data_IF_782229464639
#
_entry.id   IF_782229464639
#
_cell.length_a   1.000
_cell.length_b   1.000
_cell.length_c   1.000
_cell.angle_alpha   90.00
_cell.angle_beta   90.00
_cell.angle_gamma   90.00
#
_symmetry.space_group_name_H-M   'P 1'
#
loop_
_entity.id
_entity.type
_entity.pdbx_description
1 polymer ?
#
# COMPACT_ATOMS: atom_id res chain seq x y z
N UNK A 1 -3.06 -11.95 8.98
CA UNK A 1 -3.18 -11.50 7.18
C UNK A 1 -2.55 -10.58 6.51
N UNK A 2 -1.70 -10.74 5.66
CA UNK A 2 -0.78 -9.65 5.75
C UNK A 2 -1.50 -8.97 4.48
N UNK A 3 -1.59 -7.35 4.06
CA UNK A 3 -2.00 -6.79 3.25
C UNK A 3 -0.86 -6.32 2.30
N UNK A 4 -0.97 -6.61 1.06
CA UNK A 4 -0.07 -6.33 0.17
C UNK A 4 -0.42 -5.00 -0.67
N UNK A 5 -0.02 -4.16 -0.81
CA UNK A 5 -0.76 -2.99 -1.36
C UNK A 5 0.71 -2.69 -2.77
N UNK A 6 -0.18 -2.35 -3.43
CA UNK A 6 0.56 -2.24 -5.25
C UNK A 6 0.74 -0.98 -5.63
N UNK A 7 1.68 0.01 -5.79
CA UNK A 7 1.35 0.98 -5.79
C UNK A 7 2.39 1.86 -6.73
N UNK A 8 2.17 3.68 -7.14
CA UNK A 8 3.26 3.95 -7.88
C UNK A 8 3.02 5.48 -7.08
N UNK A 9 4.59 5.80 -7.21
CA UNK A 9 4.56 7.13 -6.46
C UNK A 9 6.65 6.73 -6.57
N UNK A 10 6.95 7.31 -5.02
CA UNK A 10 8.41 6.91 -4.79
C UNK A 10 9.13 6.89 -3.34
N UNK A 11 9.50 6.14 -2.88
CA UNK A 11 10.27 5.60 -2.18
C UNK A 11 11.28 7.59 -1.39
N UNK A 12 11.02 7.25 0.06
CA UNK A 12 11.94 8.15 0.80
C UNK A 12 12.06 7.93 2.04
N UNK A 13 13.06 8.28 2.24
CA UNK A 13 13.51 8.20 4.14
C UNK A 13 12.64 8.79 5.04
N UNK A 14 12.40 7.96 6.42
CA UNK A 14 11.90 8.51 7.19
C UNK A 14 11.94 9.76 8.12
N UNK A 15 13.02 10.00 8.16
CA UNK A 15 13.93 11.13 8.56
C UNK A 15 13.26 12.01 7.56
N UNK A 16 13.48 12.37 6.46
CA UNK A 16 13.44 13.26 5.27
C UNK A 16 12.29 13.57 5.24
N UNK A 17 11.13 12.50 5.51
CA UNK A 17 9.40 12.50 5.00
C UNK A 17 9.22 13.07 6.45
N UNK A 18 9.53 12.79 7.65
CA UNK A 18 9.25 13.02 9.51
C UNK A 18 9.40 14.84 9.18
N UNK A 19 10.61 15.21 8.93
CA UNK A 19 10.99 16.76 8.68
C UNK A 19 10.47 17.50 7.99
N UNK A 20 9.76 17.03 6.51
CA UNK A 20 8.90 17.72 5.72
C UNK A 20 7.76 17.59 6.22
N UNK A 21 6.94 16.69 6.66
CA UNK A 21 5.63 17.46 7.65
C UNK A 21 5.85 18.40 8.65
N UNK A 22 6.59 18.09 9.63
CA UNK A 22 7.19 19.09 11.01
C UNK A 22 7.39 20.40 10.22
N UNK A 23 8.11 20.65 9.16
CA UNK A 23 8.04 21.96 8.20
C UNK A 23 7.39 22.62 8.21
N UNK A 24 5.78 21.67 7.59
CA UNK A 24 4.80 21.83 6.81
C UNK A 24 3.55 22.10 8.14
N UNK A 25 3.76 22.05 9.78
CA UNK A 25 3.09 21.95 10.80
C UNK A 25 2.18 20.56 10.72
N UNK A 26 2.92 19.38 10.15
CA UNK A 26 1.94 17.77 10.16
C UNK A 26 3.03 17.42 11.37
N UNK A 27 2.48 16.52 11.86
CA UNK A 27 2.58 15.50 12.92
C UNK A 27 3.35 14.69 12.29
N UNK A 28 4.80 13.82 12.47
CA UNK A 28 5.42 13.24 12.30
C UNK A 28 5.13 11.62 12.39
N UNK A 29 5.52 10.68 11.24
CA UNK A 29 5.07 9.26 11.24
C UNK A 29 5.53 8.44 11.93
N UNK A 30 7.17 9.06 12.94
CA UNK A 30 7.41 8.10 13.93
C UNK A 30 7.93 6.84 13.25
N UNK A 31 8.52 6.65 11.65
CA UNK A 31 8.15 5.28 11.29
C UNK A 31 7.25 4.44 11.78
N UNK A 32 5.67 5.25 11.74
CA UNK A 32 4.40 4.15 12.08
C UNK A 32 3.73 4.32 10.87
N UNK A 33 3.59 3.00 10.52
CA UNK A 33 2.14 3.26 9.25
C UNK A 33 1.11 3.87 9.62
N UNK A 34 0.65 4.93 8.77
CA UNK A 34 -0.85 5.60 9.02
C UNK A 34 -1.93 4.51 9.16
N UNK A 35 -2.92 4.94 10.15
CA UNK A 35 -4.09 4.30 10.06
C UNK A 35 -4.62 4.12 8.55
N UNK A 36 -4.38 3.25 8.07
CA UNK A 36 -5.42 2.54 6.52
C UNK A 36 -7.23 2.46 7.01
N UNK A 37 -7.83 2.42 7.63
CA UNK A 37 -8.80 2.21 8.10
C UNK A 37 -9.39 3.14 8.87
N UNK A 38 -10.70 3.62 8.28
CA UNK A 38 -12.07 3.98 8.96
C UNK A 38 -12.69 2.78 9.84
N UNK A 39 -12.48 2.76 11.12
CA UNK A 39 -13.36 2.08 11.90
C UNK A 39 -14.70 2.42 11.97
N UNK A 40 -15.53 2.34 11.28
CA UNK A 40 -16.88 2.39 11.51
C UNK A 40 -17.48 2.59 13.52
N UNK A 41 -17.29 3.79 13.44
CA UNK A 41 -18.36 3.98 15.17
C UNK A 41 -17.09 4.31 16.31
N UNK A 42 -15.66 4.66 15.64
CA UNK A 42 -14.59 4.61 16.52
C UNK A 42 -14.71 6.75 16.19
N UNK A 43 -14.45 7.26 17.07
CA UNK A 43 -13.72 8.55 17.33
C UNK A 43 -12.79 9.18 16.96
N UNK A 44 -11.98 8.10 16.13
CA UNK A 44 -10.48 8.27 15.36
C UNK A 44 -11.31 9.07 13.77
N UNK A 45 -10.67 10.25 13.76
CA UNK A 45 -11.20 10.72 12.84
C UNK A 45 -10.73 10.14 11.41
N UNK A 46 -11.50 9.77 10.11
CA UNK A 46 -11.09 8.40 9.15
C UNK A 46 -9.32 9.01 8.42
N UNK A 47 -9.49 10.45 8.59
CA UNK A 47 -8.46 11.30 7.80
C UNK A 47 -7.34 11.08 8.52
N UNK A 48 -6.33 10.12 7.73
CA UNK A 48 -4.97 10.34 8.09
C UNK A 48 -4.12 12.05 8.17
N UNK A 49 -4.03 12.64 8.47
CA UNK A 49 -3.92 13.88 8.96
C UNK A 49 -2.63 14.44 7.38
N UNK A 50 -1.38 13.37 7.51
CA UNK A 50 -0.26 13.38 6.32
C UNK A 50 -1.30 13.34 5.14
N UNK A 51 -1.96 11.85 4.91
CA UNK A 51 -2.88 12.14 3.50
C UNK A 51 -3.37 13.33 3.30
N UNK A 52 -4.04 14.36 4.45
CA UNK A 52 -4.83 15.15 3.98
C UNK A 52 -3.86 16.50 3.53
N UNK A 53 -2.93 16.60 4.35
CA UNK A 53 -2.13 17.79 3.75
C UNK A 53 -1.43 17.45 2.49
N UNK A 54 -0.90 16.32 2.60
CA UNK A 54 -0.94 15.58 0.68
C UNK A 54 -1.48 16.10 -0.63
N UNK A 55 -2.40 15.69 -0.12
CA UNK A 55 -4.12 15.66 -1.01
C UNK A 55 -4.37 17.04 -1.33
N UNK A 56 -4.54 17.84 -0.18
CA UNK A 56 -4.19 19.62 -0.44
C UNK A 56 -3.40 20.11 -1.11
N UNK A 57 -1.95 19.45 -1.09
CA UNK A 57 -0.95 20.09 -1.45
C UNK A 57 -1.10 20.20 -3.33
N UNK A 58 -1.48 18.70 -3.48
CA UNK A 58 -1.90 18.29 -5.19
C UNK A 58 -2.68 18.88 -5.82
N UNK A 59 -3.59 19.16 -4.92
CA UNK A 59 -4.98 19.74 -5.03
C UNK A 59 -4.97 21.47 -5.70
N UNK A 60 -3.94 21.83 -5.05
CA UNK A 60 -3.50 23.38 -4.87
C UNK A 60 -2.61 23.60 -6.48
N UNK A 61 -2.08 22.46 -6.68
CA UNK A 61 -0.63 21.90 -7.92
C UNK A 61 -1.62 21.53 -9.44
N UNK A 62 -3.14 21.73 -8.89
CA UNK A 62 -4.37 21.19 -10.02
C UNK A 62 -4.76 19.67 -9.98
N UNK A 63 -4.27 19.24 -9.12
CA UNK A 63 -4.96 16.91 -8.66
C UNK A 63 -6.04 17.78 -8.12
N UNK A 64 -7.17 17.29 -8.42
CA UNK A 64 -8.06 18.16 -7.67
C UNK A 64 -8.85 16.24 -6.77
N UNK A 65 -8.25 15.75 -7.83
CA UNK A 65 -9.27 14.47 -7.03
C UNK A 65 -7.98 13.50 -6.52
N UNK A 66 -7.11 13.92 -6.14
CA UNK A 66 -5.34 12.96 -5.51
C UNK A 66 -5.76 12.31 -4.49
N UNK A 67 -5.64 10.72 -5.05
CA UNK A 67 -5.85 9.58 -3.88
C UNK A 67 -4.21 9.65 -3.10
N UNK A 68 -3.24 11.02 -3.07
CA UNK A 68 -2.29 10.77 -2.22
C UNK A 68 -2.12 10.33 -1.02
N UNK A 69 -1.19 9.60 -0.85
CA UNK A 69 -1.02 8.87 0.56
C UNK A 69 0.39 8.49 0.93
N UNK A 70 0.83 8.36 2.02
CA UNK A 70 1.76 7.71 3.03
C UNK A 70 1.78 6.13 3.06
N UNK A 71 2.65 5.51 2.54
CA UNK A 71 2.75 4.16 3.18
C UNK A 71 4.53 3.53 3.56
N UNK A 72 4.29 2.65 4.98
CA UNK A 72 5.00 2.71 5.21
C UNK A 72 5.39 0.85 5.92
N UNK A 73 6.31 0.31 5.41
CA UNK A 73 5.99 -1.10 5.29
C UNK A 73 6.03 -1.49 6.86
N UNK A 74 5.15 -2.81 7.41
CA UNK A 74 5.18 -2.82 8.52
C UNK A 74 5.15 -4.49 8.29
N UNK A 75 5.81 -5.40 8.80
CA UNK A 75 5.73 -6.63 9.17
C UNK A 75 5.75 -6.90 10.64
N UNK A 76 5.11 -7.76 11.23
CA UNK A 76 4.84 -8.22 12.56
C UNK A 76 6.38 -9.00 12.95
N UNK A 77 6.84 -8.69 13.84
CA UNK A 77 8.39 -9.44 14.33
C UNK A 77 9.53 -8.92 13.61
N UNK A 78 9.50 -7.68 12.84
CA UNK A 78 10.82 -6.93 12.15
C UNK A 78 10.96 -5.52 12.97
N UNK A 79 12.05 -5.47 12.55
CA UNK A 79 12.46 -3.53 12.91
C UNK A 79 11.84 -2.98 11.39
N UNK A 80 11.23 -1.73 12.51
CA UNK A 80 10.81 -0.78 11.90
C UNK A 80 11.93 -0.39 10.11
N UNK A 81 10.79 0.04 9.17
CA UNK A 81 10.78 0.35 7.83
C UNK A 81 11.98 1.96 8.26
N UNK A 82 13.09 1.63 7.60
CA UNK A 82 13.78 3.52 7.89
C UNK A 82 13.64 4.03 6.35
N UNK A 83 12.07 3.84 5.52
CA UNK A 83 11.65 4.13 4.62
C UNK A 83 10.54 4.50 4.43
N UNK A 84 9.52 5.22 3.52
CA UNK A 84 8.05 5.15 3.57
C UNK A 84 8.23 5.67 2.05
N UNK A 85 6.93 5.09 1.53
CA UNK A 85 6.22 5.42 0.37
C UNK A 85 5.44 6.39 -0.01
N UNK A 86 5.71 7.47 -1.09
CA UNK A 86 4.86 8.29 -1.26
C UNK A 86 4.26 8.14 -2.66
N UNK A 87 2.83 7.38 -2.45
CA UNK A 87 2.12 7.06 -3.71
C UNK A 87 0.89 8.15 -3.97
N UNK A 88 0.89 8.40 -5.16
CA UNK A 88 -0.54 9.19 -5.99
C UNK A 88 -1.74 8.13 -6.23
N UNK A 89 -1.35 7.16 -6.67
CA UNK A 89 -2.06 5.89 -7.27
C UNK A 89 -1.54 4.36 -6.06
N UNK A 90 -3.00 3.55 -6.05
CA UNK A 90 -2.23 2.69 -4.93
C UNK A 90 -3.79 1.93 -4.87
N UNK A 91 -3.07 -0.03 -5.41
CA UNK A 91 -4.18 -0.92 -4.72
C UNK A 91 -3.93 -1.90 -3.71
N UNK A 92 -4.69 -1.73 -2.52
CA UNK A 92 -4.30 -2.63 -1.68
C UNK A 92 -5.37 -4.21 -1.67
N UNK A 93 -4.57 -5.44 -1.66
CA UNK A 93 -4.98 -6.90 -1.68
C UNK A 93 -4.42 -7.43 -0.88
N UNK A 94 -5.08 -8.46 -0.35
CA UNK A 94 -5.98 -8.87 1.19
C UNK A 94 -5.62 -10.49 0.62
N UNK A 95 -5.35 -11.05 -0.52
CA UNK A 95 -5.38 -12.36 -1.13
C UNK A 95 -4.85 -12.33 -2.19
N UNK A 96 -5.36 -12.51 -3.21
CA UNK A 96 -5.13 -12.31 -4.58
C UNK A 96 -6.19 -11.73 -5.47
N UNK A 97 -5.80 -11.45 -6.30
CA UNK A 97 -6.63 -10.17 -7.23
C UNK A 97 -6.12 -9.89 -9.01
N UNK A 98 -6.52 -10.13 -9.80
CA UNK A 98 -6.31 -9.77 -11.02
C UNK A 98 -6.46 -8.30 -11.19
N UNK A 99 -5.22 -7.59 -11.42
CA UNK A 99 -5.50 -6.10 -11.25
C UNK A 99 -4.54 -5.37 -12.27
N UNK A 100 -5.51 -4.73 -13.62
CA UNK A 100 -5.38 -3.96 -14.29
C UNK A 100 -4.40 -2.82 -14.72
N UNK A 101 -3.18 -3.06 -14.68
CA UNK A 101 -2.52 -2.02 -13.84
C UNK A 101 -2.50 -0.44 -14.76
N UNK A 102 -2.82 -0.75 -15.95
CA UNK A 102 -3.22 0.67 -17.30
C UNK A 102 -4.31 1.67 -16.26
N UNK A 103 -5.78 0.71 -15.85
CA UNK A 103 -6.80 1.51 -15.59
C UNK A 103 -6.85 1.76 -13.65
N UNK A 104 -6.22 0.50 -13.20
CA UNK A 104 -6.01 1.08 -11.84
C UNK A 104 -4.93 1.94 -11.42
N UNK A 105 -3.92 1.54 -12.05
CA UNK A 105 -2.44 2.25 -11.42
C UNK A 105 -1.71 2.51 -12.33
N UNK A 106 -2.02 4.29 -12.94
CA UNK A 106 -1.66 4.86 -14.17
C UNK A 106 -0.16 5.35 -14.29
N UNK A 107 0.67 4.52 -14.82
CA UNK A 107 2.09 5.49 -15.19
C UNK A 107 2.62 6.67 -15.23
N UNK A 108 1.25 7.68 -15.58
CA UNK A 108 1.74 8.95 -15.61
C UNK A 108 1.36 9.88 -13.71
N UNK A 109 2.35 10.07 -13.23
CA UNK A 109 2.07 11.16 -12.28
C UNK A 109 0.99 12.44 -12.25
N UNK A 110 0.52 12.60 -11.78
CA UNK A 110 -0.47 13.93 -11.67
C UNK A 110 0.29 14.80 -11.15
N UNK A 111 -0.20 16.17 -11.99
CA UNK A 111 0.43 17.20 -11.75
C UNK A 111 0.54 18.12 -10.00
N UNK A 112 1.90 17.96 -10.17
CA UNK A 112 2.52 19.11 -8.40
C UNK A 112 3.50 17.74 -8.01
N UNK A 113 2.95 16.42 -8.44
CA UNK A 113 3.61 15.31 -8.04
C UNK A 113 5.22 15.07 -8.10
N UNK A 114 5.76 15.39 -9.11
CA UNK A 114 7.13 15.83 -9.17
C UNK A 114 7.99 16.48 -8.63
N UNK A 115 7.18 18.15 -8.05
CA UNK A 115 7.52 19.24 -7.00
C UNK A 115 7.25 18.56 -5.37
N UNK A 116 6.28 18.11 -5.40
CA UNK A 116 5.65 17.43 -4.48
C UNK A 116 7.26 16.73 -3.85
N UNK A 117 8.26 15.86 -5.06
CA UNK A 117 8.88 14.86 -4.24
C UNK A 117 10.16 16.03 -4.19
N UNK A 118 10.28 17.00 -5.11
CA UNK A 118 12.02 17.46 -4.90
C UNK A 118 11.58 18.23 -4.00
N UNK A 119 10.36 18.77 -3.27
CA UNK A 119 10.36 19.56 -1.94
C UNK A 119 10.47 18.61 -0.91
N UNK A 120 10.14 17.42 -0.72
CA UNK A 120 10.54 16.55 0.63
C UNK A 120 11.88 15.95 0.29
N UNK A 121 12.34 15.83 -0.74
CA UNK A 121 13.78 15.71 -1.24
C UNK A 121 14.81 16.63 -0.64
N UNK A 122 14.36 17.98 -0.66
CA UNK A 122 14.91 19.26 -0.07
C UNK A 122 15.44 19.30 0.86
N UNK A 123 14.50 18.60 2.00
CA UNK A 123 14.18 18.35 3.41
C UNK A 123 15.54 17.40 3.66
N UNK A 124 16.27 17.11 3.10
CA UNK A 124 17.78 15.91 3.52
C UNK A 124 18.66 16.37 3.73
N UNK A 125 19.38 15.79 4.85
CA UNK A 125 21.38 16.49 5.57
C UNK A 125 21.65 15.41 4.68
N UNK A 126 23.32 16.35 4.70
CA UNK A 126 24.06 15.72 3.73
C UNK A 126 24.75 14.62 3.89
N UNK A 127 24.36 14.28 5.15
CA UNK A 127 24.21 12.39 5.79
C UNK A 127 23.23 11.68 5.04
N UNK A 128 22.49 11.94 4.62
CA UNK A 128 21.21 11.54 3.92
C UNK A 128 21.14 11.65 2.29
N UNK A 129 22.03 12.68 1.48
CA UNK A 129 21.95 12.85 0.02
C UNK A 129 22.75 11.28 -0.10
N UNK A 130 23.93 11.11 0.31
CA UNK A 130 24.49 9.93 0.14
C UNK A 130 23.40 8.50 -0.16
N UNK A 131 22.74 8.57 0.88
CA UNK A 131 21.50 7.52 1.06
C UNK A 131 20.42 7.59 -0.01
N UNK A 132 20.27 8.87 -0.25
CA UNK A 132 19.59 9.06 -1.52
C UNK A 132 20.25 8.91 -2.90
N UNK A 133 21.71 8.75 -2.74
CA UNK A 133 21.82 8.47 -4.17
C UNK A 133 22.54 6.98 -4.31
N UNK A 134 22.48 6.49 -3.40
CA UNK A 134 22.67 4.65 -3.39
C UNK A 134 21.44 4.06 -3.50
N UNK A 135 20.39 4.34 -3.33
CA UNK A 135 19.09 4.18 -3.11
C UNK A 135 18.43 4.39 -4.29
N UNK A 136 19.39 4.95 -5.44
CA UNK A 136 18.62 5.39 -6.88
C UNK A 136 17.53 6.41 -6.99
N UNK A 137 17.47 7.41 -6.09
CA UNK A 137 16.69 8.18 -5.50
C UNK A 137 17.21 9.76 -6.05
N UNK A 138 18.10 9.90 -6.31
CA UNK A 138 18.92 11.08 -7.13
C UNK A 138 18.28 11.07 -8.45
N UNK A 139 17.48 12.34 -8.93
CA UNK A 139 17.47 12.09 -10.50
C UNK A 139 18.39 12.48 -11.69
N UNK A 140 18.60 11.07 -11.54
CA UNK A 140 18.82 10.82 -13.67
C UNK A 140 17.30 11.61 -13.93
N UNK A 141 18.01 11.96 -14.95
CA UNK A 141 17.50 13.51 -16.16
C UNK A 141 15.94 12.40 -16.67
N UNK A 142 15.52 11.58 -16.55
CA UNK A 142 14.61 11.11 -16.51
C UNK A 142 12.86 11.68 -15.93
N UNK A 143 12.36 12.34 -16.09
CA UNK A 143 11.03 13.00 -15.72
C UNK A 143 10.21 11.80 -15.31
N UNK A 144 10.49 10.53 -15.02
CA UNK A 144 10.00 9.04 -14.94
C UNK A 144 10.19 8.17 -13.74
N UNK A 145 11.14 8.96 -12.71
CA UNK A 145 11.61 8.34 -12.13
C UNK A 145 10.18 8.20 -10.76
N UNK A 146 9.04 9.63 -10.54
CA UNK A 146 8.32 9.87 -9.71
C UNK A 146 7.04 8.73 -10.13
N UNK A 147 7.32 8.11 -10.46
CA UNK A 147 6.08 6.88 -11.45
C UNK A 147 6.61 5.76 -11.34
N UNK A 148 7.79 4.98 -10.10
CA UNK A 148 8.12 3.75 -9.74
C UNK A 148 6.87 3.07 -9.29
N UNK A 149 6.95 1.55 -9.98
CA UNK A 149 6.29 0.89 -9.44
C UNK A 149 6.62 0.05 -8.03
N UNK A 150 6.01 -0.23 -6.88
CA UNK A 150 6.35 -0.42 -5.93
C UNK A 150 5.28 -1.83 -5.56
N UNK A 151 5.78 -2.83 -4.75
CA UNK A 151 4.95 -3.87 -3.92
C UNK A 151 5.64 -3.68 -2.76
N UNK A 152 4.61 -3.18 -1.55
CA UNK A 152 4.91 -3.25 -0.44
C UNK A 152 3.90 -4.33 0.69
N UNK A 153 4.78 -4.38 1.74
CA UNK A 153 3.98 -5.29 2.12
C UNK A 153 3.65 -4.18 3.89
N UNK A 154 2.04 -3.97 3.54
CA UNK A 154 2.16 -2.30 4.92
C UNK A 154 1.17 -2.68 5.61
N UNK A 155 0.82 -4.08 6.00
CA UNK A 155 0.25 -4.21 7.38
C UNK A 155 0.50 -6.36 7.45
N UNK A 156 0.50 -6.48 8.89
CA UNK A 156 -0.12 -7.78 9.36
C UNK A 156 -1.04 -7.45 10.63
N UNK A 157 -1.35 -6.25 10.62
CA UNK A 157 -2.20 -6.04 12.64
C UNK A 157 -3.84 -6.80 11.58
N UNK A 158 -4.35 -7.34 12.88
CA UNK A 158 -5.79 -8.40 12.88
C UNK A 158 -6.73 -7.38 11.95
N UNK A 159 -7.13 -7.33 10.99
CA UNK A 159 -8.29 -6.74 10.36
C UNK A 159 -9.14 -6.53 11.70
N UNK A 160 -10.09 -5.38 11.80
CA UNK A 160 -11.28 -5.42 12.60
C UNK A 160 -12.31 -5.36 11.39
N UNK A 161 -12.19 -6.67 10.80
CA UNK A 161 -13.78 -6.98 10.34
C UNK A 161 -14.30 -7.46 11.66
N UNK A 162 -15.05 -6.78 12.77
CA UNK A 162 -16.30 -7.11 12.86
C UNK A 162 -16.93 -7.87 11.32
N UNK A 163 -17.71 -8.43 11.86
CA UNK A 163 -18.35 -9.46 10.73
C UNK A 163 -19.60 -8.96 9.41
N UNK A 164 -19.46 -8.07 9.28
CA UNK A 164 -20.85 -7.89 8.42
C UNK A 164 -20.00 -7.32 6.77
N UNK A 165 -18.79 -7.75 6.90
CA UNK A 165 -18.21 -7.01 5.60
C UNK A 165 -17.46 -8.50 4.48
N UNK A 166 -17.45 -9.50 5.49
CA UNK A 166 -17.71 -10.52 4.48
C UNK A 166 -18.98 -10.91 3.41
N UNK A 167 -18.51 -10.47 1.93
CA UNK A 167 -19.59 -10.69 1.05
C UNK A 167 -19.64 -11.86 1.11
N UNK A 168 -21.21 -12.27 1.37
CA UNK A 168 -21.56 -13.44 1.47
C UNK A 168 -20.78 -14.27 0.59
N UNK A 169 -20.49 -15.48 0.40
CA UNK A 169 -18.82 -15.90 -0.29
C UNK A 169 -19.95 -16.76 -1.06
N UNK A 170 -19.32 -16.14 -2.61
CA UNK A 170 -19.25 -16.90 -3.71
C UNK A 170 -18.73 -18.13 -3.91
N UNK A 171 -17.88 -18.65 -3.22
CA UNK A 171 -17.36 -19.75 -2.96
C UNK A 171 -18.01 -20.96 -3.57
N UNK A 172 -18.46 -21.51 -4.71
CA UNK A 172 -19.27 -22.73 -4.90
C UNK A 172 -18.13 -23.62 -5.42
N UNK A 173 -18.99 -24.93 -5.09
CA UNK A 173 -18.18 -26.36 -5.71
C UNK A 173 -18.28 -25.82 -7.27
N UNK A 174 -17.63 -26.36 -7.88
CA UNK A 174 -17.64 -26.30 -9.38
C UNK A 174 -18.03 -27.70 -9.59
N UNK A 175 -18.55 -29.12 -8.87
CA UNK A 175 -18.81 -30.24 -9.16
C UNK A 175 -20.18 -30.05 -8.88
N UNK A 176 -20.45 -29.49 -7.62
CA UNK A 176 -22.18 -29.11 -7.16
C UNK A 176 -22.63 -28.02 -6.59
N UNK A 177 -23.69 -27.61 -5.94
CA UNK A 177 -24.13 -26.67 -5.74
C UNK A 177 -24.00 -25.97 -4.16
N UNK A 178 -22.83 -26.57 -3.90
CA UNK A 178 -22.19 -26.14 -2.09
C UNK A 178 -21.65 -24.82 -2.23
N UNK A 179 -22.37 -24.06 -1.40
CA UNK A 179 -21.70 -22.83 -0.87
C UNK A 179 -20.66 -22.65 0.04
N UNK A 180 -19.59 -21.66 0.20
CA UNK A 180 -18.77 -22.11 0.95
C UNK A 180 -18.11 -20.07 2.13
N UNK A 181 -18.35 -19.93 3.33
CA UNK A 181 -17.56 -19.37 3.91
C UNK A 181 -16.11 -18.87 3.83
N UNK A 182 -15.49 -19.95 3.45
CA UNK A 182 -14.23 -19.91 3.29
C UNK A 182 -13.70 -20.47 2.13
N UNK A 183 -12.39 -20.46 1.66
CA UNK A 183 -11.73 -21.19 0.77
C UNK A 183 -11.08 -22.75 1.37
N UNK A 184 -10.95 -23.00 1.89
CA UNK A 184 -10.43 -23.64 2.69
C UNK A 184 -11.59 -25.09 2.89
N UNK A 185 -12.49 -24.83 3.68
CA UNK A 185 -13.74 -25.56 3.82
C UNK A 185 -14.86 -26.08 2.31
N UNK A 186 -14.35 -25.26 1.64
CA UNK A 186 -14.36 -25.39 0.24
C UNK A 186 -13.05 -26.37 -0.67
N UNK A 187 -11.55 -26.61 -0.35
CA UNK A 187 -10.74 -27.23 -0.97
C UNK A 187 -11.21 -28.52 0.14
N UNK A 188 -11.41 -28.77 1.31
CA UNK A 188 -11.81 -29.65 1.85
C UNK A 188 -12.89 -30.28 1.30
N UNK A 189 -14.42 -29.73 0.73
CA UNK A 189 -15.17 -30.62 0.26
C UNK A 189 -14.73 -31.03 -1.40
N UNK A 190 -13.74 -30.42 -1.64
CA UNK A 190 -13.86 -31.00 -3.24
C UNK A 190 -12.69 -31.89 -3.09
N UNK A 191 -11.53 -31.73 -1.57
CA UNK A 191 -10.95 -33.01 -1.75
C UNK A 191 -11.96 -34.76 -1.12
N UNK A 192 -12.86 -34.43 -0.03
CA UNK A 192 -13.54 -35.47 0.43
C UNK A 192 -14.87 -35.82 -0.56
N UNK A 193 -15.61 -35.09 -1.34
CA UNK A 193 -16.86 -35.15 -1.90
C UNK A 193 -16.35 -35.76 -3.15
N UNK A 194 -15.63 -34.77 -4.08
CA UNK A 194 -15.14 -35.00 -5.15
C UNK A 194 -13.53 -35.57 -5.36
N UNK A 195 -13.26 -36.40 -4.72
CA UNK A 195 -11.92 -36.91 -4.62
C UNK A 195 -10.83 -36.09 -5.60
N UNK A 196 -10.85 -34.40 -5.61
CA UNK A 196 -10.25 -33.55 -6.06
C UNK A 196 -8.76 -33.58 -4.70
N UNK A 197 -7.72 -34.03 -5.18
CA UNK A 197 -6.44 -33.61 -4.12
C UNK A 197 -6.32 -32.29 -4.76
N UNK A 198 -6.05 -31.13 -3.41
CA UNK A 198 -5.77 -29.94 -3.38
C UNK A 198 -4.24 -30.19 -4.14
N UNK A 199 -4.34 -29.21 -5.04
CA UNK A 199 -3.34 -29.25 -5.86
C UNK A 199 -1.77 -28.73 -5.01
N UNK A 200 -1.26 -30.05 -4.63
CA UNK A 200 -0.01 -29.76 -4.36
C UNK A 200 0.74 -28.44 -5.47
N UNK A 201 1.00 -26.84 -4.87
CA UNK A 201 1.58 -25.78 -5.76
C UNK A 201 3.24 -25.83 -5.99
N UNK A 202 3.50 -27.34 -4.80
CA UNK A 202 4.99 -27.66 -5.46
C UNK A 202 5.13 -28.91 -5.95
N UNK A 203 6.21 -28.56 -7.27
CA UNK A 203 6.29 -30.04 -7.71
C UNK A 203 6.26 -31.30 -7.35
N UNK A 204 5.81 -32.40 -7.85
CA UNK A 204 6.33 -33.70 -6.74
C UNK A 204 7.76 -33.85 -6.85
N UNK A 205 7.83 -33.47 -7.41
CA UNK A 205 9.42 -33.85 -7.75
C UNK A 205 10.70 -32.79 -6.46
N UNK A 206 10.36 -33.43 -4.94
CA UNK A 206 11.59 -33.25 -4.16
C UNK A 206 11.72 -34.14 -3.09
#
# INVERSE_FOLDING_TARGET
>A
MGLTTILRGFKVPIAVLDRFLVSNGVEETYGIPPSLLRIPGSSVPPLDAQATFLRAKLAAAGDANSTARIFIPQTQGQARSSYGYVAYAYVMIFSQRRIDLAAELPDQAPPGFAELRREILACAEEGEQALLQVAGMHGGEGEDDASLLYIVLTDEREFPFSRPFMRESDLRCDYCAAVFDCWFDLQNHRSDAHGVKVLNLLPDDF
#
